data_IF_653925612908
#
_entry.id   IF_653925612908
#
_cell.length_a   1.000
_cell.length_b   1.000
_cell.length_c   1.000
_cell.angle_alpha   90.00
_cell.angle_beta   90.00
_cell.angle_gamma   90.00
#
_symmetry.space_group_name_H-M   'P 1'
#
loop_
_entity.id
_entity.type
_entity.pdbx_description
1 polymer ?
#
# COMPACT_ATOMS: atom_id res chain seq x y z
N UNK A 1 32.16 33.28 37.68
CA UNK A 1 32.08 33.11 36.44
C UNK A 1 31.23 31.38 35.98
N UNK A 2 31.69 30.35 36.75
CA UNK A 2 30.84 29.63 36.44
C UNK A 2 29.72 28.83 36.46
N UNK A 3 28.97 29.36 37.00
CA UNK A 3 27.54 28.70 37.19
C UNK A 3 26.53 28.87 35.85
N UNK A 4 26.64 30.23 35.40
CA UNK A 4 25.97 30.20 34.59
C UNK A 4 26.18 29.74 33.16
N UNK A 5 27.71 28.75 32.97
CA UNK A 5 27.52 28.12 31.46
C UNK A 5 27.09 26.98 31.65
N UNK A 6 26.58 26.08 32.92
CA UNK A 6 26.35 24.52 32.97
C UNK A 6 24.88 24.84 32.96
N UNK A 7 24.17 26.40 32.87
CA UNK A 7 22.47 26.27 32.68
C UNK A 7 22.36 26.60 31.56
N UNK A 8 23.41 27.35 30.49
CA UNK A 8 23.09 27.66 29.35
C UNK A 8 23.43 25.87 28.51
N UNK A 9 24.40 25.10 29.15
CA UNK A 9 24.41 23.97 28.02
C UNK A 9 23.04 22.99 28.65
N UNK A 10 22.67 22.68 29.87
CA UNK A 10 21.47 22.30 30.72
C UNK A 10 20.16 22.69 29.22
N UNK A 11 19.89 24.09 29.15
CA UNK A 11 18.95 24.70 28.55
C UNK A 11 18.93 24.24 26.69
N UNK A 12 20.26 24.07 26.60
CA UNK A 12 20.09 23.55 25.22
C UNK A 12 20.19 22.27 24.67
N UNK A 13 20.68 21.62 25.63
CA UNK A 13 20.04 19.73 25.97
C UNK A 13 18.91 19.38 25.90
N UNK A 14 18.43 20.19 26.76
CA UNK A 14 16.84 20.10 27.12
C UNK A 14 16.03 20.49 25.41
N UNK A 15 16.62 21.63 24.43
CA UNK A 15 15.75 21.58 23.40
C UNK A 15 16.00 20.48 22.17
N UNK A 16 17.13 19.82 22.56
CA UNK A 16 17.48 18.79 21.49
C UNK A 16 16.67 17.91 21.98
N UNK A 17 16.14 17.78 22.62
CA UNK A 17 15.18 15.97 23.21
C UNK A 17 13.71 15.94 22.64
N UNK A 18 13.18 17.17 22.15
CA UNK A 18 11.77 16.99 21.67
C UNK A 18 12.05 16.69 20.04
N UNK A 19 12.45 15.49 19.74
CA UNK A 19 12.01 14.83 18.21
C UNK A 19 11.21 14.55 18.60
N UNK A 20 10.11 15.07 18.22
CA UNK A 20 8.53 14.49 17.52
C UNK A 20 8.29 13.38 16.86
N UNK A 21 7.96 12.15 17.34
CA UNK A 21 7.99 11.02 17.10
C UNK A 21 7.23 11.07 15.45
N UNK A 22 7.83 10.45 14.60
CA UNK A 22 7.62 10.62 13.25
C UNK A 22 5.95 10.12 12.87
N UNK A 23 5.46 10.80 12.13
CA UNK A 23 4.02 10.81 11.43
C UNK A 23 3.81 9.24 10.83
N UNK A 24 2.66 8.66 10.63
CA UNK A 24 2.53 7.23 10.01
C UNK A 24 3.21 7.89 8.71
N UNK A 25 2.96 8.89 8.16
CA UNK A 25 3.30 9.42 6.81
C UNK A 25 4.90 9.16 6.66
N UNK A 26 5.31 9.97 7.10
CA UNK A 26 7.02 10.24 7.34
C UNK A 26 7.54 8.40 7.72
N UNK A 27 6.57 7.86 7.99
CA UNK A 27 7.19 6.27 8.39
C UNK A 27 6.83 5.16 7.30
N UNK A 28 5.98 5.77 6.79
CA UNK A 28 5.53 5.14 4.91
C UNK A 28 6.26 5.26 3.80
N UNK A 29 7.32 6.60 4.23
CA UNK A 29 7.31 7.50 2.81
C UNK A 29 9.08 6.62 3.08
N UNK A 30 9.35 6.32 1.73
CA UNK A 30 10.45 5.63 0.86
C UNK A 30 10.14 4.64 -0.44
N UNK A 31 11.03 3.92 -0.96
CA UNK A 31 10.90 2.53 -1.77
C UNK A 31 10.69 1.33 -0.85
N UNK A 32 9.53 0.77 -1.38
CA UNK A 32 8.92 -0.56 -1.41
C UNK A 32 9.00 -1.68 -2.79
N UNK A 33 9.65 -2.60 -2.58
CA UNK A 33 9.80 -3.82 -3.54
C UNK A 33 8.62 -4.83 -3.10
N UNK A 34 7.72 -4.71 -4.39
CA UNK A 34 6.76 -5.93 -3.87
C UNK A 34 7.55 -7.03 -3.93
N UNK A 35 6.81 -8.12 -2.97
CA UNK A 35 7.72 -9.16 -2.51
C UNK A 35 6.24 -10.43 -2.79
N UNK A 36 5.26 -10.16 -2.52
CA UNK A 36 3.84 -11.04 -2.96
C UNK A 36 2.75 -10.11 -3.04
N UNK A 37 2.28 -10.92 -3.86
CA UNK A 37 0.33 -10.39 -4.45
C UNK A 37 -0.34 -11.51 -4.60
N UNK A 38 -2.15 -10.90 -4.28
CA UNK A 38 -2.66 -11.81 -4.13
C UNK A 38 -4.07 -11.11 -4.75
N UNK A 39 -5.19 -11.66 -5.35
CA UNK A 39 -6.42 -10.94 -5.37
C UNK A 39 -7.25 -12.25 -5.41
N UNK A 40 -8.08 -12.16 -4.74
CA UNK A 40 -9.41 -13.48 -4.74
C UNK A 40 -10.79 -12.70 -4.95
N UNK A 41 -11.64 -12.84 -5.10
CA UNK A 41 -12.81 -13.03 -5.63
C UNK A 41 -14.37 -13.69 -6.50
N UNK A 42 -15.11 -13.23 -7.05
CA UNK A 42 -15.92 -14.11 -7.47
C UNK A 42 -17.14 -13.74 -8.35
N UNK A 43 -16.67 -14.10 -9.59
CA UNK A 43 -17.54 -13.26 -10.55
C UNK A 43 -18.72 -14.20 -10.52
N UNK A 44 -19.87 -13.69 -10.96
CA UNK A 44 -21.19 -14.28 -11.51
C UNK A 44 -21.30 -13.96 -12.72
N UNK A 45 -21.26 -15.51 -13.07
CA UNK A 45 -21.42 -15.96 -14.79
C UNK A 45 -23.00 -16.27 -14.83
N UNK A 46 -23.61 -16.52 -16.00
CA UNK A 46 -25.03 -16.97 -16.31
C UNK A 46 -25.24 -18.10 -15.82
N UNK A 47 -24.61 -18.99 -15.57
CA UNK A 47 -24.31 -20.54 -15.37
C UNK A 47 -23.85 -20.63 -13.58
N UNK A 48 -23.64 -19.31 -12.77
CA UNK A 48 -23.83 -19.56 -11.27
C UNK A 48 -22.06 -18.58 -11.21
N UNK A 49 -21.82 -18.47 -9.70
CA UNK A 49 -21.06 -17.69 -8.61
C UNK A 49 -19.40 -18.86 -8.79
N UNK A 50 -18.75 -17.63 -9.91
CA UNK A 50 -17.24 -18.76 -10.03
C UNK A 50 -16.23 -17.84 -9.55
N UNK A 51 -15.79 -18.42 -8.15
CA UNK A 51 -14.96 -18.24 -7.31
C UNK A 51 -13.36 -17.95 -8.18
N UNK A 52 -12.29 -16.87 -8.49
CA UNK A 52 -11.28 -16.68 -8.94
C UNK A 52 -10.44 -16.16 -7.53
N UNK A 53 -8.87 -16.97 -7.60
CA UNK A 53 -7.92 -16.32 -7.22
C UNK A 53 -6.66 -16.31 -8.45
N UNK A 54 -6.17 -15.14 -8.30
CA UNK A 54 -4.69 -14.62 -8.79
C UNK A 54 -3.80 -14.59 -7.64
N UNK A 55 -2.24 -14.92 -8.13
CA UNK A 55 -1.93 -14.87 -7.37
C UNK A 55 -0.28 -14.50 -8.48
N UNK A 56 0.87 -13.93 -7.81
CA UNK A 56 1.60 -13.82 -8.49
C UNK A 56 2.64 -15.10 -8.75
N UNK A 57 3.01 -15.17 -10.11
CA UNK A 57 3.62 -16.89 -10.38
C UNK A 57 4.92 -16.42 -10.26
N UNK A 58 5.87 -14.64 -10.58
CA UNK A 58 6.62 -14.47 -10.93
C UNK A 58 6.66 -12.47 -10.76
N UNK A 59 7.03 -12.21 -9.70
CA UNK A 59 7.72 -11.09 -9.46
C UNK A 59 8.89 -10.41 -10.24
N UNK A 60 9.09 -9.53 -10.93
CA UNK A 60 10.02 -9.08 -11.36
C UNK A 60 10.89 -7.73 -10.70
N UNK A 61 12.23 -7.73 -11.15
CA UNK A 61 12.89 -6.80 -10.56
C UNK A 61 12.32 -5.48 -10.84
N UNK A 62 11.35 -4.79 -11.32
CA UNK A 62 10.98 -3.30 -11.61
C UNK A 62 10.10 -3.55 -10.58
N UNK A 63 9.40 -3.90 -9.69
CA UNK A 63 7.75 -3.44 -8.59
C UNK A 63 7.98 -3.25 -7.47
N UNK A 64 7.93 -1.71 -7.66
CA UNK A 64 7.92 -0.77 -6.46
C UNK A 64 6.78 0.09 -6.21
N UNK A 65 6.75 0.84 -4.94
CA UNK A 65 5.98 1.24 -4.52
C UNK A 65 7.12 2.46 -3.79
N UNK A 66 6.92 3.70 -4.35
CA UNK A 66 7.91 4.80 -3.74
C UNK A 66 6.91 5.70 -3.54
N UNK A 67 6.65 6.19 -1.90
CA UNK A 67 5.66 7.02 -1.55
C UNK A 67 6.90 8.05 -1.23
N UNK A 68 6.50 9.18 -2.02
CA UNK A 68 7.70 10.36 -1.62
C UNK A 68 6.67 11.64 -1.17
N UNK A 69 7.34 12.17 0.27
CA UNK A 69 7.22 12.93 0.37
C UNK A 69 8.23 14.60 0.26
N UNK A 70 7.35 15.67 -0.96
CA UNK A 70 8.39 16.32 -1.39
C UNK A 70 8.62 17.66 -0.49
N UNK A 71 9.51 18.67 -0.93
CA UNK A 71 10.23 19.59 0.05
C UNK A 71 8.84 20.84 0.22
N UNK A 72 8.23 20.76 -0.78
CA UNK A 72 6.51 21.31 -0.73
C UNK A 72 5.35 20.48 0.05
N UNK A 73 5.91 19.66 1.32
CA UNK A 73 4.95 19.00 1.66
C UNK A 73 4.04 18.20 0.64
N UNK A 74 4.00 18.26 -0.64
CA UNK A 74 3.22 17.03 -1.69
C UNK A 74 3.83 15.81 -1.48
N UNK A 75 2.66 14.94 -1.69
CA UNK A 75 2.81 13.81 -1.18
C UNK A 75 2.50 12.90 -2.65
N UNK A 76 3.55 12.42 -2.88
CA UNK A 76 3.64 11.55 -4.66
C UNK A 76 3.60 10.02 -4.24
N UNK A 77 3.33 9.27 -5.23
CA UNK A 77 3.20 7.75 -5.51
C UNK A 77 3.70 7.55 -6.71
N UNK A 78 4.67 6.31 -6.84
CA UNK A 78 5.04 6.03 -8.19
C UNK A 78 5.04 4.54 -7.97
N UNK A 79 4.23 4.19 -8.40
CA UNK A 79 4.11 2.30 -8.36
C UNK A 79 3.84 1.66 -9.36
N UNK A 80 5.19 1.03 -9.20
CA UNK A 80 5.98 -0.29 -10.60
C UNK A 80 4.96 -1.42 -10.84
N UNK A 81 4.23 -2.34 -11.19
CA UNK A 81 4.06 -3.43 -11.24
C UNK A 81 4.48 -4.21 -12.68
N UNK A 82 5.44 -5.80 -12.29
CA UNK A 82 5.82 -6.04 -13.97
C UNK A 82 5.55 -7.29 -12.90
N UNK A 83 4.74 -8.08 -13.01
CA UNK A 83 4.42 -9.70 -12.31
C UNK A 83 3.72 -10.11 -13.70
N UNK A 84 3.86 -11.42 -13.43
CA UNK A 84 3.22 -12.63 -13.99
C UNK A 84 1.96 -13.40 -12.72
N UNK A 85 0.55 -13.05 -13.39
CA UNK A 85 -0.46 -13.46 -12.60
C UNK A 85 -0.84 -14.43 -12.92
N UNK A 86 -0.90 -15.63 -12.26
CA UNK A 86 -1.54 -16.94 -11.96
C UNK A 86 -3.12 -16.87 -11.95
N UNK A 87 -3.94 -16.74 -12.69
CA UNK A 87 -5.24 -17.18 -12.79
C UNK A 87 -6.00 -18.40 -12.65
N UNK A 88 -6.35 -18.76 -11.34
CA UNK A 88 -7.25 -20.00 -11.04
C UNK A 88 -8.53 -19.74 -10.96
N UNK A 89 -8.84 -20.72 -11.57
CA UNK A 89 -10.54 -20.56 -11.22
C UNK A 89 -10.85 -22.16 -11.63
N UNK A 90 -11.88 -22.70 -10.50
CA UNK A 90 -12.14 -24.38 -10.56
C UNK A 90 -13.00 -24.89 -11.80
N UNK A 91 -12.53 -25.65 -11.91
CA UNK A 91 -13.14 -26.22 -13.77
C UNK A 91 -12.59 -25.59 -14.56
N UNK A 92 -12.02 -24.65 -14.90
CA UNK A 92 -11.23 -24.16 -15.99
C UNK A 92 -9.80 -23.64 -15.78
N UNK A 93 -9.64 -24.55 -14.56
CA UNK A 93 -7.86 -24.54 -14.62
C UNK A 93 -7.26 -23.23 -14.52
N UNK A 94 -5.78 -23.36 -14.98
CA UNK A 94 -4.78 -22.30 -14.23
C UNK A 94 -4.32 -21.80 -15.76
N UNK A 95 -4.42 -19.97 -15.87
CA UNK A 95 -3.54 -19.66 -17.26
C UNK A 95 -2.70 -18.50 -16.36
N UNK A 96 -1.91 -17.90 -16.86
CA UNK A 96 -0.67 -16.98 -16.55
C UNK A 96 -0.85 -15.80 -17.75
N UNK A 97 -0.93 -14.85 -16.78
CA UNK A 97 -1.16 -13.65 -17.84
C UNK A 97 0.05 -12.49 -17.28
N UNK A 98 0.82 -11.71 -17.84
CA UNK A 98 1.62 -10.92 -17.76
C UNK A 98 0.93 -9.34 -17.01
N UNK A 99 0.97 -8.85 -16.05
CA UNK A 99 0.24 -7.32 -15.87
C UNK A 99 1.59 -6.41 -15.84
N UNK A 100 1.57 -5.84 -16.73
CA UNK A 100 2.24 -4.13 -16.92
C UNK A 100 1.66 -2.89 -16.29
N UNK A 101 2.22 -2.16 -14.96
CA UNK A 101 1.32 -1.29 -14.75
C UNK A 101 2.54 -0.36 -14.36
N UNK A 102 2.10 1.25 -14.48
CA UNK A 102 2.52 2.12 -13.66
C UNK A 102 1.48 2.91 -13.31
N UNK A 103 1.14 3.35 -12.17
CA UNK A 103 0.15 3.74 -11.19
C UNK A 103 1.04 5.71 -10.50
N UNK A 104 0.73 6.48 -11.22
CA UNK A 104 1.06 7.68 -10.02
C UNK A 104 -0.14 9.00 -10.43
N UNK A 105 0.58 9.32 -9.18
CA UNK A 105 -0.57 9.83 -8.57
C UNK A 105 -0.53 10.52 -7.06
N UNK A 106 -0.66 10.95 -6.36
CA UNK A 106 -0.91 11.46 -4.95
C UNK A 106 -0.93 10.32 -3.82
N UNK A 107 -0.47 10.37 -2.45
CA UNK A 107 -0.94 9.61 -1.26
C UNK A 107 -1.34 10.29 -0.20
N UNK A 108 -1.64 9.62 1.06
CA UNK A 108 -1.80 9.91 2.31
C UNK A 108 -2.20 8.67 3.00
N UNK A 109 -1.15 9.14 4.21
CA UNK A 109 -1.98 8.05 5.40
C UNK A 109 -2.85 8.39 6.15
N UNK A 110 -4.13 7.46 7.15
CA UNK A 110 -4.30 7.89 7.83
C UNK A 110 -4.26 6.86 9.25
N UNK A 111 -3.77 7.44 9.94
CA UNK A 111 -3.33 6.55 11.64
C UNK A 111 -5.32 6.46 12.32
N UNK A 112 -5.75 5.17 12.37
CA UNK A 112 -6.35 4.73 13.00
C UNK A 112 -6.26 4.79 14.39
N UNK A 113 -5.58 4.91 15.34
CA UNK A 113 -5.16 5.65 16.88
C UNK A 113 -6.12 4.64 17.55
N UNK A 114 -5.66 3.11 16.81
CA UNK A 114 -5.83 2.13 17.37
C UNK A 114 -7.45 1.25 17.78
N UNK A 115 -8.05 2.32 16.93
CA UNK A 115 -9.42 1.93 17.00
C UNK A 115 -10.16 1.67 15.91
N UNK A 116 -9.17 2.31 14.55
CA UNK A 116 -10.17 1.72 13.45
C UNK A 116 -8.53 1.06 12.64
N UNK A 117 -8.15 0.06 11.81
CA UNK A 117 -7.05 0.29 10.77
C UNK A 117 -6.70 1.06 10.54
N UNK A 118 -5.24 1.41 10.45
CA UNK A 118 -4.52 2.35 9.89
C UNK A 118 -4.86 2.43 8.27
N UNK A 119 -4.74 3.51 7.91
CA UNK A 119 -5.11 3.04 5.90
C UNK A 119 -3.94 3.72 5.18
N UNK A 120 -4.01 3.53 3.95
CA UNK A 120 -3.13 4.13 2.98
C UNK A 120 -4.10 4.34 1.96
N UNK A 121 -3.78 5.91 1.36
CA UNK A 121 -4.93 6.19 0.06
C UNK A 121 -4.08 6.63 -0.75
N UNK A 122 -4.28 6.27 -2.20
CA UNK A 122 -3.57 6.43 -3.71
C UNK A 122 -4.81 7.53 -4.26
N UNK A 123 -4.51 8.01 -4.61
CA UNK A 123 -5.46 8.61 -5.94
C UNK A 123 -4.97 8.84 -7.35
N UNK A 124 -5.27 8.38 -8.43
CA UNK A 124 -4.58 8.32 -9.40
C UNK A 124 -5.23 8.18 -10.80
N UNK A 125 -5.03 8.81 -11.61
CA UNK A 125 -6.20 9.17 -13.03
C UNK A 125 -7.81 9.83 -12.49
N UNK A 126 -8.08 10.35 -11.22
CA UNK A 126 -9.42 10.90 -10.75
C UNK A 126 -9.86 10.14 -9.68
N UNK A 127 -9.41 8.40 -10.05
CA UNK A 127 -9.79 7.47 -8.86
C UNK A 127 -9.31 7.15 -7.56
N UNK A 128 -9.76 7.54 -6.17
CA UNK A 128 -9.12 7.16 -4.89
C UNK A 128 -9.43 5.74 -4.65
N UNK A 129 -8.46 4.73 -4.29
CA UNK A 129 -7.95 3.92 -3.60
C UNK A 129 -7.52 3.79 -2.17
N UNK A 130 -8.86 2.67 -1.10
CA UNK A 130 -8.27 2.89 -0.34
C UNK A 130 -7.41 1.35 0.47
N UNK A 131 -6.28 1.60 0.98
CA UNK A 131 -5.81 0.25 1.32
C UNK A 131 -5.62 0.19 3.31
N UNK A 132 -6.39 -0.97 3.46
CA UNK A 132 -5.99 -1.21 4.96
C UNK A 132 -4.57 -1.28 4.98
N UNK A 133 -4.06 -0.94 6.34
CA UNK A 133 -2.53 -1.36 6.64
C UNK A 133 -2.98 -2.47 7.56
N UNK A 134 -2.74 -3.92 7.04
CA UNK A 134 -2.65 -5.19 7.73
C UNK A 134 -1.38 -5.18 8.81
N UNK A 135 -0.17 -4.94 8.30
CA UNK A 135 0.91 -4.93 9.12
C UNK A 135 1.92 -3.66 8.64
N UNK A 136 2.65 -3.19 9.32
CA UNK A 136 3.88 -2.60 9.21
C UNK A 136 4.83 -1.81 10.37
N UNK A 137 6.17 -2.69 9.69
CA UNK A 137 7.00 -2.42 10.40
C UNK A 137 8.24 -2.18 9.36
N UNK A 138 9.37 -1.63 9.99
CA UNK A 138 10.54 -1.01 9.45
C UNK A 138 10.81 -1.10 7.98
N UNK A 139 11.24 -3.04 7.17
CA UNK A 139 11.20 -3.35 6.42
C UNK A 139 10.19 -3.92 5.89
N UNK A 140 9.02 -4.11 6.17
CA UNK A 140 8.03 -4.65 5.87
C UNK A 140 6.68 -3.94 5.36
N UNK A 141 5.48 -4.02 4.67
CA UNK A 141 4.49 -3.66 4.47
C UNK A 141 3.42 -4.56 3.90
N UNK A 142 2.28 -5.24 5.05
CA UNK A 142 1.29 -5.39 4.32
C UNK A 142 -0.03 -4.87 4.14
N UNK A 143 -0.55 -4.68 2.99
CA UNK A 143 -1.98 -3.65 2.32
C UNK A 143 -2.87 -5.13 1.80
N UNK A 144 -4.35 -4.45 2.44
CA UNK A 144 -5.33 -4.88 1.65
C UNK A 144 -6.18 -3.69 1.47
N UNK A 145 -6.66 -4.41 0.01
CA UNK A 145 -7.71 -3.10 -0.47
C UNK A 145 -8.98 -4.05 -0.90
N UNK A 146 -10.27 -3.75 -0.97
CA UNK A 146 -11.58 -4.35 -1.45
C UNK A 146 -12.05 -3.82 -2.39
N UNK A 147 -12.44 -4.10 -3.18
CA UNK A 147 -12.76 -3.30 -4.10
C UNK A 147 -14.53 -3.90 -5.07
N UNK A 148 -15.63 -3.09 -5.06
CA UNK A 148 -16.63 -3.95 -5.60
C UNK A 148 -17.08 -3.43 -7.07
N UNK A 149 -17.02 -4.21 -7.84
CA UNK A 149 -16.99 -3.54 -9.53
C UNK A 149 -18.66 -3.48 -9.60
N UNK A 150 -19.65 -2.76 -10.33
CA UNK A 150 -20.92 -2.97 -10.05
C UNK A 150 -20.88 -3.37 -11.94
N UNK A 151 -21.32 -4.29 -12.36
CA UNK A 151 -21.58 -5.03 -13.60
C UNK A 151 -23.24 -4.98 -14.17
N UNK A 152 -23.65 -3.99 -15.05
CA UNK A 152 -24.79 -3.81 -15.52
C UNK A 152 -25.65 -5.73 -15.23
N UNK A 153 -24.88 -6.55 -16.36
CA UNK A 153 -25.76 -7.69 -16.55
C UNK A 153 -25.30 -8.51 -15.82
N UNK A 154 -23.83 -8.69 -14.95
CA UNK A 154 -23.48 -9.81 -13.91
C UNK A 154 -24.22 -9.16 -12.30
N UNK A 155 -23.92 -7.95 -12.18
CA UNK A 155 -24.56 -7.26 -10.76
C UNK A 155 -23.10 -7.42 -10.09
N UNK A 156 -23.06 -7.18 -8.62
CA UNK A 156 -21.67 -6.47 -8.01
C UNK A 156 -20.70 -7.86 -7.85
N UNK A 157 -19.79 -7.72 -7.76
CA UNK A 157 -18.76 -8.36 -7.54
C UNK A 157 -17.63 -7.78 -6.74
N UNK A 158 -17.24 -8.70 -5.99
CA UNK A 158 -15.87 -8.07 -4.76
C UNK A 158 -14.78 -8.73 -4.50
N UNK A 159 -13.93 -7.88 -4.63
CA UNK A 159 -12.20 -8.37 -5.21
C UNK A 159 -11.62 -7.73 -3.77
N UNK A 160 -10.82 -9.36 -3.14
CA UNK A 160 -9.69 -8.58 -1.94
C UNK A 160 -8.73 -8.86 -2.61
N UNK A 161 -7.43 -7.50 -2.92
CA UNK A 161 -6.28 -7.90 -2.80
C UNK A 161 -5.68 -7.68 -1.83
N UNK A 162 -4.22 -8.34 -1.55
CA UNK A 162 -3.15 -8.20 -0.49
C UNK A 162 -1.99 -8.08 -1.20
N UNK A 163 -1.30 -7.47 -1.05
CA UNK A 163 0.04 -6.93 -1.60
C UNK A 163 0.89 -6.35 -0.08
N UNK A 164 2.27 -7.32 -0.52
CA UNK A 164 3.36 -7.13 0.54
C UNK A 164 4.73 -7.05 -0.04
N UNK A 165 5.04 -5.82 0.46
CA UNK A 165 6.14 -5.05 0.38
C UNK A 165 7.80 -5.34 1.43
N UNK A 166 8.70 -5.38 0.76
CA UNK A 166 9.60 -5.33 1.84
C UNK A 166 10.67 -4.06 0.84
N UNK A 167 11.42 -3.85 2.45
CA UNK A 167 12.58 -2.26 2.07
C UNK A 167 13.43 -3.10 1.44
#
# INVERSE_FOLDING_TARGET
>A
MTKNIFLAVAAVAALASCKKDPTLDERLAGTWNLSDLSLSGTVTTPIGALPITITDSLIRANNTLDLAINEDETQTVVWNMDVRALITAPGLGSFGTDIQDTINGTWYAVDGGGVTPDSLYITADGEKTGYEILSFFETSLRLRSVETIVDPDLGSQTFTQEVTFIK
#
